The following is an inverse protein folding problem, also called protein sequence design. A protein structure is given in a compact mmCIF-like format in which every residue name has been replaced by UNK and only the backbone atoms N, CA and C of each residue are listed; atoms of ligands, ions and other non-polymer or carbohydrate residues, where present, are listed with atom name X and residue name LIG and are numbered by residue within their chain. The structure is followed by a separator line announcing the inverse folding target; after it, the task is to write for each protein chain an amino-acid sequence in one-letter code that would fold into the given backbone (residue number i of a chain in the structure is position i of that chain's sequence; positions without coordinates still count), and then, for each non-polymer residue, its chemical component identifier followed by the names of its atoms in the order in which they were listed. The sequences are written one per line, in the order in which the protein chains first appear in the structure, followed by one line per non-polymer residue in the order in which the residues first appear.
data_IF_957653587697
#
_entry.id   IF_957653587697
#
_cell.length_a   1.000
_cell.length_b   1.000
_cell.length_c   1.000
_cell.angle_alpha   90.00
_cell.angle_beta   90.00
_cell.angle_gamma   90.00
#
_symmetry.space_group_name_H-M   'P 1'
#
loop_
_entity.id
_entity.type
_entity.pdbx_description
1 polymer ?
#
# COMPACT_ATOMS: atom_id res chain seq x y z
N UNK A 1 26.04 19.21 7.62
CA UNK A 1 25.68 17.76 8.04
C UNK A 1 24.73 18.58 9.50
N UNK A 2 22.98 18.56 9.26
CA UNK A 2 22.39 18.69 10.22
C UNK A 2 22.21 18.31 11.43
N UNK A 3 22.74 17.73 12.68
CA UNK A 3 22.43 17.02 14.12
C UNK A 3 21.25 17.02 13.97
N UNK A 4 20.38 16.06 13.11
CA UNK A 4 18.99 15.34 13.28
C UNK A 4 19.00 14.93 14.58
N UNK A 5 18.15 14.98 15.56
CA UNK A 5 17.86 14.05 17.12
C UNK A 5 17.24 12.90 15.62
N UNK A 6 17.40 11.68 16.32
CA UNK A 6 17.00 10.37 15.82
C UNK A 6 15.27 10.30 16.23
N UNK A 7 14.98 10.91 16.80
CA UNK A 7 13.89 10.81 17.54
C UNK A 7 12.28 12.13 16.69
N UNK A 8 11.34 11.49 16.13
CA UNK A 8 10.63 12.83 15.28
C UNK A 8 9.79 13.75 16.44
N UNK A 9 9.84 14.84 16.10
CA UNK A 9 9.25 16.09 16.91
C UNK A 9 7.85 16.91 16.58
N UNK A 10 7.81 17.04 15.23
CA UNK A 10 6.92 17.32 14.70
C UNK A 10 5.11 16.99 14.84
N UNK A 11 5.19 15.38 15.08
CA UNK A 11 3.69 14.42 15.07
C UNK A 11 2.69 15.09 14.10
N UNK A 12 1.73 15.81 14.93
CA UNK A 12 1.00 16.55 14.35
C UNK A 12 0.85 18.49 13.87
N UNK A 13 2.30 18.54 14.97
CA UNK A 13 2.51 20.14 14.30
C UNK A 13 2.46 20.30 12.87
N UNK A 14 2.43 21.71 12.44
CA UNK A 14 3.02 22.52 11.16
C UNK A 14 4.43 22.01 11.13
N UNK A 15 4.72 21.72 9.77
CA UNK A 15 6.18 21.35 9.31
C UNK A 15 6.52 22.88 8.83
N UNK A 16 7.52 24.03 9.26
CA UNK A 16 7.95 25.25 9.36
C UNK A 16 8.67 24.87 8.10
N UNK A 17 8.70 26.10 7.25
CA UNK A 17 9.47 26.31 6.05
C UNK A 17 11.06 25.87 5.42
N UNK A 18 11.50 26.75 7.30
CA UNK A 18 13.05 25.92 6.99
C UNK A 18 13.12 24.95 7.47
N UNK A 19 12.24 23.73 8.30
CA UNK A 19 12.63 22.51 7.98
C UNK A 19 11.98 21.61 6.82
N UNK A 20 11.61 22.42 5.88
CA UNK A 20 11.06 21.61 4.65
C UNK A 20 12.39 21.26 3.75
N UNK A 21 12.50 19.70 3.13
CA UNK A 21 13.38 19.13 2.54
C UNK A 21 13.50 18.16 1.56
N UNK A 22 14.32 17.43 1.46
CA UNK A 22 13.76 16.02 0.48
C UNK A 22 13.83 16.17 -0.94
N UNK A 23 13.39 15.06 -2.01
CA UNK A 23 13.37 15.58 -2.99
C UNK A 23 12.26 14.58 -3.61
N UNK A 24 11.03 15.40 -4.50
CA UNK A 24 9.72 14.72 -4.64
C UNK A 24 9.69 13.35 -5.27
N UNK A 25 10.83 12.47 -6.05
CA UNK A 25 10.84 11.90 -6.42
C UNK A 25 11.13 10.74 -5.13
N UNK A 26 11.26 11.27 -4.04
CA UNK A 26 11.19 10.23 -2.77
C UNK A 26 9.93 9.84 -2.22
N UNK A 27 8.99 10.31 -2.94
CA UNK A 27 7.24 9.73 -3.00
C UNK A 27 7.27 8.69 -3.63
N UNK A 28 7.74 8.30 -4.94
CA UNK A 28 7.77 7.03 -5.51
C UNK A 28 8.30 5.72 -4.99
N UNK A 29 9.04 5.57 -3.82
CA UNK A 29 9.74 4.69 -3.57
C UNK A 29 8.36 4.09 -2.36
N UNK A 30 8.45 5.69 -1.57
CA UNK A 30 7.64 4.97 -0.40
C UNK A 30 6.04 4.60 -0.53
N UNK A 31 5.69 5.22 -1.62
CA UNK A 31 3.89 4.59 -2.00
C UNK A 31 4.15 3.06 -2.73
N UNK A 32 5.36 2.88 -3.17
CA UNK A 32 6.13 1.29 -4.00
C UNK A 32 6.40 0.37 -2.56
N UNK A 33 6.88 0.77 -2.11
CA UNK A 33 7.13 0.01 -0.72
C UNK A 33 5.73 -0.09 -0.20
N UNK A 34 4.69 0.72 0.28
CA UNK A 34 3.97 0.85 0.98
C UNK A 34 2.89 0.01 0.51
N UNK A 35 2.44 0.45 -0.93
CA UNK A 35 1.42 -0.80 -1.87
C UNK A 35 2.37 -2.60 -2.46
N UNK A 36 3.72 -2.59 -2.31
CA UNK A 36 4.08 -3.58 -2.54
C UNK A 36 4.39 -4.82 -1.01
N UNK A 37 3.23 -5.20 -0.56
CA UNK A 37 3.02 -6.13 0.63
C UNK A 37 1.94 -6.98 0.71
N UNK A 38 2.22 -8.07 1.50
CA UNK A 38 1.47 -9.37 1.59
C UNK A 38 -0.19 -8.75 1.44
N UNK A 39 -0.81 -7.43 2.14
CA UNK A 39 -2.10 -7.69 2.41
C UNK A 39 -2.83 -6.57 0.48
N UNK A 40 -1.67 -6.29 0.36
CA UNK A 40 -1.95 -6.01 -1.09
C UNK A 40 -2.12 -6.92 -2.09
N UNK A 41 -1.35 -8.29 -2.18
CA UNK A 41 -1.76 -9.39 -2.73
C UNK A 41 -2.80 -10.37 -2.58
N UNK A 42 -3.46 -10.25 -0.98
CA UNK A 42 -4.31 -10.70 -1.01
C UNK A 42 -5.42 -10.42 -1.56
N UNK A 43 -5.49 -8.69 -2.07
CA UNK A 43 -6.80 -7.79 -2.41
C UNK A 43 -6.81 -8.51 -4.00
N UNK A 44 -5.71 -8.65 -4.84
CA UNK A 44 -5.85 -9.67 -6.45
C UNK A 44 -6.60 -11.23 -6.56
N UNK A 45 -6.38 -11.43 -5.05
CA UNK A 45 -7.14 -12.57 -5.40
C UNK A 45 -8.56 -12.54 -5.56
N UNK A 46 -9.40 -11.82 -4.89
CA UNK A 46 -11.14 -11.86 -5.03
C UNK A 46 -11.76 -11.95 -6.38
N UNK A 47 -10.81 -11.96 -7.39
CA UNK A 47 -11.73 -12.21 -8.26
C UNK A 47 -11.82 -13.34 -8.95
N UNK A 48 -10.47 -13.92 -8.98
CA UNK A 48 -10.18 -15.60 -9.24
C UNK A 48 -11.20 -16.32 -7.98
N UNK A 49 -11.25 -16.45 -7.00
CA UNK A 49 -12.34 -16.84 -5.58
C UNK A 49 -13.53 -16.61 -6.17
N UNK A 50 -14.44 -15.51 -6.88
CA UNK A 50 -15.30 -14.99 -7.55
C UNK A 50 -15.84 -15.88 -8.47
N UNK A 51 -14.76 -16.68 -9.52
CA UNK A 51 -14.70 -17.82 -10.69
C UNK A 51 -14.80 -16.30 -12.07
N UNK A 52 -13.76 -15.55 -11.73
CA UNK A 52 -13.42 -14.81 -13.17
C UNK A 52 -11.94 -15.49 -13.37
N UNK A 53 -11.90 -15.32 -14.75
CA UNK A 53 -10.13 -16.11 -15.29
C UNK A 53 -9.22 -14.87 -14.98
N UNK A 54 -7.63 -15.29 -15.19
CA UNK A 54 -6.45 -14.72 -14.94
C UNK A 54 -6.44 -13.04 -16.21
N UNK A 55 -7.08 -13.29 -17.34
CA UNK A 55 -7.35 -12.01 -18.07
C UNK A 55 -8.14 -11.39 -17.52
N UNK A 56 -9.14 -11.27 -17.06
CA UNK A 56 -10.19 -9.70 -16.48
C UNK A 56 -9.86 -9.59 -15.48
N UNK A 57 -9.71 -10.53 -14.43
CA UNK A 57 -9.34 -10.21 -12.82
C UNK A 57 -7.63 -9.77 -13.15
N UNK A 58 -6.91 -9.79 -13.79
CA UNK A 58 -5.68 -8.79 -13.74
C UNK A 58 -6.18 -7.57 -14.71
N UNK A 59 -6.84 -7.01 -15.42
CA UNK A 59 -8.08 -5.91 -16.24
C UNK A 59 -8.46 -5.33 -15.29
N UNK A 60 -8.85 -5.96 -14.24
CA UNK A 60 -9.70 -5.29 -13.07
C UNK A 60 -8.86 -4.58 -12.01
N UNK A 61 -7.72 -5.26 -11.90
CA UNK A 61 -6.89 -5.12 -10.44
C UNK A 61 -6.24 -3.75 -11.65
N UNK A 62 -6.04 -3.65 -12.56
CA UNK A 62 -4.63 -2.20 -13.09
C UNK A 62 -6.12 -1.44 -12.92
N UNK A 63 -7.72 -1.31 -13.60
CA UNK A 63 -8.20 -0.26 -13.71
C UNK A 63 -8.81 0.49 -12.22
N UNK A 64 -9.09 -0.93 -11.66
CA UNK A 64 -9.56 -0.35 -9.91
C UNK A 64 -8.43 0.55 -9.51
N UNK A 65 -6.79 -0.23 -9.52
CA UNK A 65 -5.41 0.63 -8.99
C UNK A 65 -5.75 2.04 -9.84
N UNK A 66 -5.96 1.71 -11.28
CA UNK A 66 -5.94 3.67 -11.91
C UNK A 66 -6.89 4.24 -11.50
N UNK A 67 -8.20 4.12 -10.93
CA UNK A 67 -8.75 4.67 -10.14
C UNK A 67 -8.76 5.02 -9.06
N UNK A 68 -8.38 4.47 -8.34
CA UNK A 68 -8.61 4.52 -6.80
C UNK A 68 -6.78 5.47 -6.41
N UNK A 69 -6.41 4.94 -7.37
CA UNK A 69 -4.52 5.81 -6.71
C UNK A 69 -5.02 7.03 -6.99
N UNK A 70 -5.86 7.39 -8.18
CA UNK A 70 -5.79 9.11 -9.04
C UNK A 70 -6.42 9.63 -8.07
N UNK A 71 -7.53 9.21 -7.33
CA UNK A 71 -7.90 10.11 -5.80
C UNK A 71 -6.76 10.47 -4.83
N UNK A 72 -6.09 9.29 -4.64
CA UNK A 72 -5.27 8.84 -3.66
C UNK A 72 -4.02 10.10 -4.09
N UNK A 73 -3.45 10.02 -4.94
CA UNK A 73 -2.40 10.46 -5.17
C UNK A 73 -2.60 12.64 -5.12
N UNK A 74 -3.93 13.18 -5.11
CA UNK A 74 -4.13 13.99 -4.87
C UNK A 74 -3.68 15.05 -4.19
N UNK A 75 -4.04 14.01 -2.59
CA UNK A 75 -3.98 14.42 -1.18
C UNK A 75 -2.06 14.25 -1.38
N UNK A 76 -1.23 13.72 -1.99
CA UNK A 76 -0.23 14.27 -1.91
C UNK A 76 0.57 15.43 -2.04
N UNK A 77 -0.81 16.35 -3.26
CA UNK A 77 -0.47 17.46 -3.71
C UNK A 77 -0.41 19.01 -2.67
N UNK A 78 -1.02 18.58 -1.58
CA UNK A 78 -1.19 19.31 -0.37
C UNK A 78 -0.20 19.56 0.46
N UNK A 79 0.29 18.11 0.73
CA UNK A 79 1.33 18.26 1.48
C UNK A 79 2.36 19.35 1.87
N UNK A 80 3.23 19.58 0.60
CA UNK A 80 4.40 20.61 0.20
C UNK A 80 3.61 21.73 0.21
N UNK A 81 2.07 22.33 0.34
CA UNK A 81 1.42 23.30 -0.04
C UNK A 81 0.89 23.74 1.37
N UNK A 82 0.48 22.90 2.24
CA UNK A 82 0.08 22.79 3.93
C UNK A 82 0.83 22.76 5.21
N UNK A 83 1.99 21.80 4.55
CA UNK A 83 2.98 21.21 5.75
C UNK A 83 2.37 20.77 7.01
N UNK A 84 0.83 20.22 6.98
CA UNK A 84 -0.02 19.84 7.90
C UNK A 84 -0.27 18.17 7.92
N UNK A 85 -0.63 17.84 8.77
CA UNK A 85 -1.13 15.96 8.74
C UNK A 85 -2.34 15.85 7.91
N UNK A 86 -2.39 14.89 7.13
CA UNK A 86 -3.68 14.85 6.40
C UNK A 86 -4.58 14.61 7.23
N UNK A 87 -5.17 14.39 8.36
CA UNK A 87 -5.91 14.29 9.31
C UNK A 87 -6.68 15.44 9.37
N UNK A 88 -5.60 17.00 9.76
CA UNK A 88 -5.62 17.96 10.28
C UNK A 88 -6.03 18.75 9.41
N UNK A 89 -5.98 18.51 7.43
CA UNK A 89 -6.89 18.81 6.56
C UNK A 89 -7.95 18.57 6.40
N UNK A 90 -8.72 17.54 7.30
CA UNK A 90 -10.08 17.47 6.96
C UNK A 90 -11.32 18.60 7.75
N UNK A 91 -10.38 19.27 8.31
CA UNK A 91 -11.03 20.18 9.42
C UNK A 91 -11.66 21.38 8.34
N UNK A 92 -11.40 21.97 7.20
CA UNK A 92 -11.80 22.96 6.54
C UNK A 92 -13.21 22.60 5.70
N UNK A 93 -13.38 21.06 5.45
CA UNK A 93 -14.48 21.07 4.78
C UNK A 93 -15.43 20.27 5.61
N UNK A 94 -15.03 19.29 6.90
CA UNK A 94 -16.13 19.05 7.92
C UNK A 94 -16.27 19.95 9.02
N UNK A 95 -15.35 21.17 9.26
CA UNK A 95 -15.21 21.54 10.49
C UNK A 95 -14.32 21.12 11.69
N UNK A 96 -14.33 21.31 12.74
CA UNK A 96 -13.69 21.43 13.96
C UNK A 96 -14.21 19.96 14.36
N UNK A 97 -15.62 20.13 14.62
CA UNK A 97 -16.86 18.58 15.12
C UNK A 97 -16.72 17.68 13.89
N UNK A 98 -17.09 18.30 12.77
CA UNK A 98 -17.55 17.38 11.45
C UNK A 98 -16.04 15.74 11.39
N UNK A 99 -15.11 16.95 11.51
CA UNK A 99 -14.05 15.86 11.45
C UNK A 99 -13.43 14.72 12.47
N UNK A 100 -13.64 15.05 13.36
CA UNK A 100 -14.26 13.71 14.46
C UNK A 100 -14.75 12.38 13.86
N UNK A 101 -15.65 12.31 13.02
CA UNK A 101 -16.27 11.67 12.09
C UNK A 101 -15.29 11.01 11.19
N UNK A 102 -14.65 11.80 10.59
CA UNK A 102 -13.31 11.11 9.49
C UNK A 102 -12.41 11.13 10.39
N UNK A 103 -11.68 11.55 11.49
CA UNK A 103 -10.89 10.61 12.43
C UNK A 103 -11.20 9.10 12.92
N UNK A 104 -12.25 9.25 13.33
CA UNK A 104 -12.96 7.93 14.06
C UNK A 104 -13.08 6.92 13.34
N UNK A 105 -12.89 6.97 11.48
CA UNK A 105 -13.73 6.19 10.88
C UNK A 105 -11.91 5.86 10.24
N UNK A 106 -11.09 7.39 10.29
CA UNK A 106 -9.37 6.59 9.82
C UNK A 106 -8.41 5.53 10.97
N UNK A 107 -9.32 6.03 12.31
CA UNK A 107 -8.57 5.18 13.26
C UNK A 107 -8.78 3.60 13.46
N UNK A 108 -10.04 3.21 12.78
CA UNK A 108 -10.70 2.02 13.05
C UNK A 108 -9.67 1.07 11.38
N UNK A 109 -9.57 2.25 10.68
CA UNK A 109 -8.86 1.64 9.55
C UNK A 109 -7.50 1.45 9.85
N UNK A 110 -6.87 2.21 10.28
CA UNK A 110 -5.36 2.31 10.85
C UNK A 110 -5.12 0.70 11.70
N UNK A 111 -5.91 0.84 12.80
CA UNK A 111 -5.92 -0.55 13.53
C UNK A 111 -6.08 -2.26 12.88
N UNK A 112 -7.17 -1.73 12.12
CA UNK A 112 -7.49 -3.00 11.25
C UNK A 112 -6.86 -3.18 10.57
N UNK A 113 -6.03 -2.40 9.53
CA UNK A 113 -4.38 -2.38 8.86
C UNK A 113 -3.30 -3.10 9.40
N UNK A 114 -3.22 -2.37 10.49
CA UNK A 114 -2.03 -3.31 11.63
C UNK A 114 -2.17 -4.36 11.90
N UNK A 115 -3.03 -4.63 12.30
CA UNK A 115 -4.10 -6.00 12.69
C UNK A 115 -3.50 -7.04 11.75
N UNK A 116 -4.29 -6.82 10.61
CA UNK A 116 -4.02 -8.00 9.53
C UNK A 116 -2.99 -7.62 8.78
N UNK A 117 -1.92 -6.93 8.77
CA UNK A 117 -1.17 -6.82 8.08
C UNK A 117 0.34 -7.98 9.40
N UNK A 118 0.04 -7.66 10.44
CA UNK A 118 1.03 -8.57 11.76
C UNK A 118 0.55 -9.91 11.64
N UNK A 119 -1.01 -9.89 11.47
CA UNK A 119 -1.38 -12.15 11.30
C UNK A 119 -0.74 -12.18 9.80
N UNK A 120 -0.92 -11.56 8.75
CA UNK A 120 -0.09 -11.75 7.84
C UNK A 120 1.12 -12.20 7.74
N UNK A 121 1.85 -11.51 8.54
CA UNK A 121 3.05 -11.54 8.66
C UNK A 121 3.62 -12.89 9.41
N UNK A 122 2.93 -13.33 10.45
CA UNK A 122 3.28 -14.09 11.53
C UNK A 122 3.01 -15.67 10.80
N UNK A 123 1.51 -15.27 9.73
CA UNK A 123 1.61 -16.53 8.65
C UNK A 123 2.96 -16.85 7.82
N UNK A 124 3.02 -15.70 7.23
CA UNK A 124 3.74 -16.27 6.22
C UNK A 124 5.58 -16.40 7.39
N UNK A 125 5.72 -16.25 8.22
CA UNK A 125 6.65 -16.54 8.60
C UNK A 125 6.59 -17.99 9.58
N UNK A 126 4.86 -18.51 9.61
CA UNK A 126 4.61 -20.25 9.88
C UNK A 126 5.18 -21.00 8.74
N UNK A 127 4.79 -19.95 7.29
CA UNK A 127 5.30 -20.99 6.10
C UNK A 127 6.35 -21.58 6.08
N UNK A 128 7.86 -20.52 6.48
CA UNK A 128 8.14 -20.74 6.24
C UNK A 128 9.24 -21.69 7.38
N UNK A 129 8.77 -21.67 8.56
CA UNK A 129 9.43 -21.98 10.09
C UNK A 129 7.74 -22.48 10.35
N UNK A 130 7.49 -23.86 10.43
CA UNK A 130 6.42 -24.39 10.90
C UNK A 130 6.55 -24.41 12.43
N UNK A 131 7.60 -24.38 13.15
CA UNK A 131 7.55 -24.60 14.24
C UNK A 131 7.13 -23.24 15.32
N UNK A 132 6.41 -22.03 14.34
CA UNK A 132 6.01 -20.77 14.91
C UNK A 132 4.89 -20.98 14.31
N UNK A 133 3.62 -20.87 15.35
CA UNK A 133 2.08 -21.01 15.05
C UNK A 133 1.73 -20.06 14.25
N UNK A 134 0.64 -20.31 13.26
CA UNK A 134 0.57 -19.37 12.40
C UNK A 134 -0.47 -18.00 13.19
N UNK A 135 -0.72 -18.32 14.54
CA UNK A 135 -1.91 -17.87 15.36
C UNK A 135 -1.07 -17.12 16.72
N UNK A 136 0.08 -17.43 16.56
CA UNK A 136 0.91 -16.66 17.52
C UNK A 136 0.93 -15.84 18.28
N UNK A 137 -0.17 -15.67 18.92
CA UNK A 137 0.15 -14.08 20.00
C UNK A 137 1.48 -13.64 20.46
N UNK A 138 2.74 -14.20 20.90
CA UNK A 138 3.80 -13.69 21.20
C UNK A 138 4.56 -13.40 19.96
N UNK A 139 4.46 -14.00 19.04
CA UNK A 139 4.90 -13.51 17.48
C UNK A 139 4.48 -12.45 16.69
N UNK A 140 3.44 -12.25 16.97
CA UNK A 140 2.13 -11.34 16.70
C UNK A 140 2.75 -9.54 16.87
N UNK A 141 2.88 -10.08 18.74
CA UNK A 141 3.28 -8.75 19.57
C UNK A 141 4.72 -8.44 19.35
N UNK A 142 5.91 -9.43 18.83
CA UNK A 142 7.00 -9.09 18.73
C UNK A 142 6.78 -8.27 17.60
N UNK A 143 6.20 -8.53 16.40
CA UNK A 143 6.47 -8.04 15.23
C UNK A 143 5.80 -6.67 15.14
N UNK A 144 4.55 -6.13 16.20
CA UNK A 144 3.89 -5.02 16.61
C UNK A 144 5.19 -4.00 17.22
N UNK A 145 6.20 -4.65 17.90
CA UNK A 145 7.11 -3.62 18.93
C UNK A 145 8.15 -3.44 17.95
N UNK A 146 8.84 -4.47 17.16
CA UNK A 146 9.00 -3.82 16.22
C UNK A 146 9.26 -3.02 15.44
N UNK A 147 7.82 -2.84 14.49
CA UNK A 147 7.07 -1.94 13.72
C UNK A 147 7.02 -0.42 14.54
N UNK A 148 6.54 -0.50 15.91
CA UNK A 148 6.51 0.19 16.58
C UNK A 148 8.19 1.28 16.88
N UNK A 149 9.06 0.15 16.99
CA UNK A 149 10.45 0.72 17.22
C UNK A 149 10.61 1.48 16.00
N UNK A 150 10.81 0.82 14.66
CA UNK A 150 11.08 1.67 13.66
C UNK A 150 9.88 2.84 13.21
N UNK A 151 9.12 2.84 13.53
CA UNK A 151 7.67 4.25 13.74
C UNK A 151 8.28 5.39 14.90
N UNK A 152 8.90 5.55 15.77
CA UNK A 152 10.10 6.38 16.48
C UNK A 152 10.83 6.68 16.08
N UNK A 153 11.67 5.91 14.65
CA UNK A 153 12.85 6.34 14.08
C UNK A 153 12.11 7.41 12.71
N UNK A 154 12.69 8.62 12.89
CA UNK A 154 11.51 9.88 12.06
C UNK A 154 11.76 9.64 11.32
N UNK A 155 10.74 10.89 10.56
CA UNK A 155 10.37 10.87 9.23
C UNK A 155 11.50 10.52 7.94
N UNK A 156 13.04 11.36 7.88
CA UNK A 156 14.03 10.84 7.12
C UNK A 156 14.11 9.52 6.84
N UNK A 157 13.99 8.49 8.05
CA UNK A 157 14.79 6.99 8.23
C UNK A 157 14.05 6.54 7.48
N UNK A 158 12.34 6.41 7.79
CA UNK A 158 11.64 5.79 7.33
C UNK A 158 11.71 6.29 5.58
N UNK A 159 11.53 7.18 4.93
CA UNK A 159 11.89 7.66 3.13
C UNK A 159 13.32 7.01 2.90
N UNK A 160 14.67 6.61 3.69
CA UNK A 160 15.88 5.99 3.20
C UNK A 160 15.57 4.38 3.78
N UNK A 161 14.65 3.38 4.51
CA UNK A 161 14.34 2.40 4.46
C UNK A 161 13.52 2.33 3.36
N UNK A 162 12.58 3.13 3.34
CA UNK A 162 11.33 2.42 1.88
C UNK A 162 12.14 2.70 0.69
N UNK A 163 13.18 3.44 0.78
CA UNK A 163 13.96 3.61 -0.78
C UNK A 163 14.71 2.44 -1.09
N UNK A 164 14.98 1.64 0.05
CA UNK A 164 15.54 0.59 0.21
C UNK A 164 15.02 -0.59 -0.14
N UNK A 165 13.75 -0.24 0.37
CA UNK A 165 13.34 -1.59 0.37
C UNK A 165 12.38 -1.72 -0.86
N UNK A 166 12.01 -0.81 -1.49
CA UNK A 166 11.57 -0.37 -3.07
C UNK A 166 12.31 -0.96 -3.94
N UNK A 167 13.59 -0.63 -3.84
CA UNK A 167 14.49 -1.78 -5.03
C UNK A 167 14.27 -3.31 -4.51
N UNK A 168 14.86 -3.25 -3.21
CA UNK A 168 14.50 -4.99 -3.01
C UNK A 168 12.99 -5.58 -3.30
N UNK A 169 11.86 -5.11 -3.30
CA UNK A 169 10.67 -5.28 -3.52
C UNK A 169 10.51 -5.34 -5.40
N UNK A 170 11.27 -4.28 -5.86
CA UNK A 170 11.15 -4.71 -7.24
C UNK A 170 11.78 -6.08 -7.58
N UNK A 171 13.43 -6.03 -7.36
CA UNK A 171 13.96 -7.50 -7.57
C UNK A 171 13.32 -8.58 -7.27
N UNK A 172 12.61 -8.99 -6.12
CA UNK A 172 11.59 -10.09 -5.33
C UNK A 172 10.83 -10.38 -6.41
N UNK A 173 9.99 -8.95 -6.89
CA UNK A 173 8.66 -9.35 -7.43
C UNK A 173 9.10 -9.27 -9.06
N UNK A 174 10.34 -8.82 -9.63
CA UNK A 174 11.16 -9.50 -10.75
C UNK A 174 11.29 -10.63 -10.88
N UNK A 175 12.03 -11.27 -10.06
CA UNK A 175 12.45 -12.59 -10.06
C UNK A 175 11.21 -13.86 -9.85
N UNK A 176 9.96 -13.04 -8.88
CA UNK A 176 9.03 -14.00 -8.76
C UNK A 176 8.45 -14.10 -10.39
N UNK A 177 7.73 -12.93 -10.74
CA UNK A 177 7.35 -12.54 -11.78
C UNK A 177 7.81 -13.62 -13.18
N UNK A 178 9.05 -13.34 -13.56
CA UNK A 178 9.80 -14.10 -14.48
C UNK A 178 9.66 -15.79 -13.55
N UNK A 179 9.98 -16.29 -12.84
CA UNK A 179 9.56 -17.43 -12.44
C UNK A 179 8.30 -17.61 -13.11
N UNK A 180 7.35 -17.03 -12.39
CA UNK A 180 5.95 -17.52 -12.67
C UNK A 180 5.61 -17.62 -13.93
N UNK A 181 5.97 -16.67 -14.91
CA UNK A 181 6.29 -16.98 -16.61
C UNK A 181 6.47 -18.22 -16.98
N UNK A 182 7.74 -18.70 -16.33
CA UNK A 182 7.99 -19.89 -16.74
C UNK A 182 8.31 -21.28 -16.21
N UNK A 183 7.27 -21.74 -15.28
CA UNK A 183 7.94 -22.49 -14.13
C UNK A 183 6.17 -22.22 -13.87
N UNK A 184 5.17 -21.45 -13.58
CA UNK A 184 3.70 -21.51 -13.88
C UNK A 184 3.18 -22.67 -14.57
N UNK A 185 2.23 -23.74 -14.20
CA UNK A 185 0.85 -23.92 -15.25
C UNK A 185 -0.08 -23.30 -14.89
N UNK A 186 -0.61 -22.58 -15.87
CA UNK A 186 -2.07 -21.59 -15.74
C UNK A 186 -3.30 -23.03 -16.23
N UNK A 187 -4.22 -22.43 -15.93
CA UNK A 187 -5.86 -23.26 -16.79
C UNK A 187 -5.65 -22.60 -18.02
N UNK A 188 -6.31 -23.38 -19.11
CA UNK A 188 -6.05 -23.57 -20.77
C UNK A 188 -6.90 -22.34 -20.56
N UNK A 189 -8.19 -22.09 -19.86
CA UNK A 189 -8.54 -20.99 -20.13
C UNK A 189 -8.56 -19.26 -19.17
N UNK A 190 -7.27 -19.54 -19.21
CA UNK A 190 -6.77 -18.82 -17.79
C UNK A 190 -6.87 -17.15 -18.82
N UNK A 191 -6.09 -16.97 -20.47
CA UNK A 191 -6.41 -15.94 -21.18
C UNK A 191 -7.79 -15.84 -21.58
N UNK A 192 -8.72 -16.85 -21.40
CA UNK A 192 -9.72 -16.45 -22.71
C UNK A 192 -10.56 -15.46 -22.63
N UNK A 193 -10.66 -14.54 -24.01
CA UNK A 193 -10.92 -13.08 -24.13
C UNK A 193 -12.45 -13.63 -23.60
N UNK A 194 -13.05 -14.60 -23.73
CA UNK A 194 -14.71 -14.71 -23.89
C UNK A 194 -15.35 -15.33 -22.37
N UNK A 195 -14.40 -15.43 -21.68
CA UNK A 195 -14.19 -15.78 -19.67
C UNK A 195 -14.73 -14.62 -19.19
N UNK A 196 -15.28 -13.47 -19.97
CA UNK A 196 -15.30 -12.28 -19.17
C UNK A 196 -16.91 -12.47 -18.11
N UNK A 197 -16.99 -12.08 -16.94
CA UNK A 197 -18.08 -12.32 -16.02
C UNK A 197 -17.93 -11.28 -15.09
N UNK A 198 -19.37 -10.54 -15.25
CA UNK A 198 -19.34 -9.17 -14.65
C UNK A 198 -19.03 -9.35 -13.02
N UNK A 199 -19.67 -10.02 -12.30
CA UNK A 199 -19.48 -9.93 -10.73
C UNK A 199 -18.17 -10.09 -10.03
N UNK A 200 -17.79 -11.26 -10.77
CA UNK A 200 -16.02 -11.04 -10.13
C UNK A 200 -15.25 -10.09 -10.77
N UNK A 201 -15.40 -9.53 -12.30
CA UNK A 201 -14.53 -8.10 -12.67
C UNK A 201 -14.66 -7.30 -11.98
N UNK A 202 -16.12 -6.46 -11.27
CA UNK A 202 -16.25 -5.34 -11.04
C UNK A 202 -16.33 -5.33 -9.58
N UNK A 203 -16.13 -6.45 -8.92
CA UNK A 203 -15.50 -7.00 -7.84
C UNK A 203 -14.43 -7.10 -7.42
N UNK A 204 -13.57 -7.39 -8.13
CA UNK A 204 -12.35 -6.89 -8.23
C UNK A 204 -11.57 -5.43 -8.34
N UNK A 205 -12.10 -5.14 -9.40
CA UNK A 205 -12.09 -3.39 -9.71
C UNK A 205 -12.37 -2.34 -9.23
N UNK A 206 -13.26 -2.55 -7.80
CA UNK A 206 -13.63 -1.64 -6.94
C UNK A 206 -13.41 -2.13 -5.44
N UNK A 207 -13.10 -3.64 -5.89
CA UNK A 207 -12.06 -4.06 -4.31
C UNK A 207 -10.61 -3.32 -4.50
N UNK A 208 -9.48 -3.29 -5.65
CA UNK A 208 -8.84 -3.08 -5.98
C UNK A 208 -8.61 -1.08 -5.75
N UNK A 209 -9.43 -0.85 -6.41
CA UNK A 209 -10.04 1.01 -6.12
C UNK A 209 -9.98 1.61 -4.68
N UNK A 210 -10.91 0.55 -4.13
CA UNK A 210 -11.01 1.36 -2.32
C UNK A 210 -10.31 0.91 -2.33
N UNK A 211 -9.50 -0.15 -2.20
CA UNK A 211 -7.39 -0.43 -1.48
C UNK A 211 -7.10 0.84 -1.43
N UNK A 212 -7.02 1.00 -3.14
CA UNK A 212 -5.93 2.39 -3.59
C UNK A 212 -6.31 3.81 -2.61
N UNK A 213 -7.62 3.35 -2.84
CA UNK A 213 -8.17 4.88 -2.43
C UNK A 213 -8.22 5.21 -0.44
N UNK A 214 -8.22 3.94 0.43
CA UNK A 214 -8.04 3.95 1.36
C UNK A 214 -6.66 3.93 2.09
N UNK A 215 -5.58 4.11 1.20
CA UNK A 215 -4.09 4.57 1.67
C UNK A 215 -4.52 7.16 1.90
N UNK A 216 -5.80 7.48 1.24
CA UNK A 216 -5.82 8.63 0.82
C UNK A 216 -5.62 9.40 2.72
N UNK A 217 -5.98 8.54 3.83
CA UNK A 217 -5.55 8.85 4.89
C UNK A 217 -4.29 9.25 5.31
N UNK A 218 -3.01 8.76 4.70
CA UNK A 218 -1.87 9.57 5.10
C UNK A 218 -1.33 9.97 4.44
N UNK A 219 -1.36 10.76 3.07
CA UNK A 219 -1.05 11.05 2.06
C UNK A 219 -0.29 11.98 2.04
N UNK A 220 -0.61 13.37 2.60
CA UNK A 220 0.01 14.37 2.59
C UNK A 220 1.25 14.09 3.84
N UNK A 221 0.63 13.04 4.17
CA UNK A 221 2.35 12.64 5.88
C UNK A 221 3.67 13.09 5.02
N UNK A 222 3.59 11.83 3.96
CA UNK A 222 4.83 11.79 3.39
C UNK A 222 5.39 12.80 1.98
N UNK A 223 4.31 13.79 2.64
CA UNK A 223 4.84 14.55 1.08
C UNK A 223 5.08 16.31 2.11
N UNK A 224 4.55 15.91 3.20
CA UNK A 224 4.20 17.42 4.29
C UNK A 224 5.62 18.18 4.41
N UNK A 225 6.75 17.72 4.29
CA UNK A 225 8.55 17.80 4.59
C UNK A 225 8.96 18.07 3.29
N UNK A 226 8.08 18.45 1.72
CA UNK A 226 9.30 18.54 0.95
C UNK A 226 8.84 20.19 0.78
N UNK A 227 9.85 20.62 -0.14
CA UNK A 227 9.75 21.95 -0.37
C UNK A 227 8.58 22.79 -0.94
N UNK A 228 8.07 23.74 -0.80
CA UNK A 228 6.81 24.58 -0.74
C UNK A 228 7.04 24.98 -2.35
N UNK A 229 7.73 24.84 -2.80
CA UNK A 229 7.45 25.37 -4.50
C UNK A 229 7.83 24.27 -5.23
N UNK A 230 7.67 22.66 -4.47
CA UNK A 230 7.51 21.76 -5.34
C UNK A 230 5.72 21.86 -5.55
N UNK A 231 6.03 21.08 -7.49
CA UNK A 231 4.61 21.60 -8.48
C UNK A 231 3.54 20.22 -8.01
N UNK A 232 2.65 20.62 -8.14
CA UNK A 232 1.49 19.89 -8.07
C UNK A 232 1.34 18.48 -9.04
N UNK A 233 2.20 18.91 -10.51
CA UNK A 233 2.21 17.97 -10.98
C UNK A 233 3.44 16.80 -10.89
N UNK A 234 4.53 17.14 -9.70
CA UNK A 234 5.51 16.70 -9.77
C UNK A 234 5.00 15.93 -8.50
N UNK A 235 4.60 15.85 -7.40
CA UNK A 235 4.32 15.42 -6.73
C UNK A 235 3.09 14.41 -7.02
N UNK A 236 2.08 14.69 -7.26
CA UNK A 236 1.62 13.86 -8.08
C UNK A 236 1.86 12.74 -8.91
N UNK A 237 2.76 12.75 -9.59
CA UNK A 237 3.29 11.64 -10.87
C UNK A 237 3.77 10.95 -10.11
N UNK A 238 5.04 11.15 -9.07
CA UNK A 238 5.85 10.30 -8.22
C UNK A 238 4.92 9.67 -6.91
N UNK A 239 3.61 10.22 -6.68
CA UNK A 239 3.07 9.54 -6.09
C UNK A 239 2.22 8.65 -6.59
N UNK A 240 1.44 8.70 -7.18
CA UNK A 240 1.02 8.39 -8.51
C UNK A 240 1.35 6.48 -8.63
N UNK A 241 2.66 7.19 -10.02
CA UNK A 241 3.59 5.88 -10.03
C UNK A 241 3.90 5.43 -9.03
N UNK A 242 4.22 5.60 -8.31
CA UNK A 242 4.77 4.66 -6.93
C UNK A 242 3.36 3.90 -6.31
N UNK A 243 2.49 4.50 -6.51
CA UNK A 243 1.37 3.41 -5.64
C UNK A 243 0.58 2.62 -6.49
N UNK A 244 0.66 3.04 -7.71
CA UNK A 244 0.50 2.16 -8.86
C UNK A 244 0.57 1.17 -8.96
N UNK A 245 1.84 1.37 -9.67
CA UNK A 245 3.32 0.36 -9.91
C UNK A 245 2.77 -0.67 -9.16
N UNK A 246 3.38 -0.10 -7.59
CA UNK A 246 3.07 -0.99 -6.56
C UNK A 246 2.34 -1.87 -6.01
N UNK A 247 1.03 -1.31 -6.24
CA UNK A 247 -0.73 -1.92 -5.77
C UNK A 247 -0.63 -2.79 -7.19
N UNK A 248 -0.84 -2.24 -8.09
CA UNK A 248 -1.08 -3.28 -9.40
C UNK A 248 -0.24 -4.50 -9.58
N UNK A 249 1.09 -4.23 -10.13
CA UNK A 249 1.76 -5.12 -9.93
C UNK A 249 1.58 -6.16 -8.13
N UNK A 250 1.73 -5.97 -7.14
CA UNK A 250 1.48 -7.16 -6.09
C UNK A 250 -0.27 -7.93 -6.33
N UNK A 251 -1.06 -7.02 -6.69
CA UNK A 251 -2.52 -7.46 -6.55
C UNK A 251 -2.30 -7.94 -7.83
N UNK A 252 -2.07 -7.95 -9.08
CA UNK A 252 -1.32 -9.26 -10.07
C UNK A 252 -0.72 -10.77 -9.96
N UNK A 253 0.45 -10.11 -9.20
CA UNK A 253 0.89 -11.57 -8.73
C UNK A 253 0.00 -11.78 -7.30
N UNK A 254 -0.89 -11.91 -6.67
CA UNK A 254 -1.92 -12.45 -5.86
C UNK A 254 -2.72 -13.25 -7.09
N UNK A 255 -3.71 -12.33 -8.46
CA UNK A 255 -4.18 -13.17 -9.29
C UNK A 255 -3.64 -14.22 -9.85
N UNK A 256 -2.09 -13.77 -10.21
CA UNK A 256 -1.37 -15.36 -10.35
C UNK A 256 -1.16 -16.62 -9.66
N UNK A 257 -1.35 -16.14 -8.64
CA UNK A 257 -0.86 -17.14 -7.99
C UNK A 257 -2.26 -17.78 -7.50
N UNK A 258 -3.52 -17.44 -7.54
CA UNK A 258 -4.63 -17.61 -7.09
C UNK A 258 -5.12 -18.55 -8.35
N UNK A 259 -4.64 -17.89 -9.44
CA UNK A 259 -5.32 -18.28 -10.91
C UNK A 259 -3.97 -19.80 -11.37
N UNK A 260 -2.87 -19.62 -10.67
CA UNK A 260 -2.19 -21.36 -10.93
C UNK A 260 -2.44 -22.50 -9.61
N UNK A 261 -3.40 -22.09 -8.44
CA UNK A 261 -3.55 -22.78 -7.36
C UNK A 261 -5.20 -22.76 -7.07
N UNK A 262 -5.77 -22.88 -7.98
CA UNK A 262 -7.60 -23.49 -7.51
C UNK A 262 -7.82 -23.70 -5.86
N UNK A 263 -7.19 -24.76 -5.92
CA UNK A 263 -7.12 -25.53 -4.74
C UNK A 263 -6.68 -25.01 -3.36
N UNK A 264 -5.75 -23.78 -3.46
CA UNK A 264 -5.54 -23.39 -2.49
C UNK A 264 -6.39 -21.98 -2.17
N UNK A 265 -6.95 -22.29 -0.84
CA UNK A 265 -7.86 -21.49 -0.38
C UNK A 265 -6.84 -20.22 0.21
N UNK A 266 -6.71 -19.50 -1.06
CA UNK A 266 -5.45 -18.25 -0.46
C UNK A 266 -6.37 -17.20 -0.01
N UNK A 267 -7.78 -17.28 0.16
CA UNK A 267 -8.67 -16.21 1.07
C UNK A 267 -8.76 -16.64 2.24
N UNK A 268 -8.53 -18.04 2.63
CA UNK A 268 -8.24 -18.53 4.42
C UNK A 268 -7.05 -18.46 4.75
N UNK A 269 -5.79 -18.50 4.19
CA UNK A 269 -4.55 -18.52 4.28
C UNK A 269 -4.61 -16.71 5.10
#
# INVERSE_FOLDING_TARGET
MRSGTLIEKRSIDYVPLAERHGKVWHLWPVWFSGDAHLATLAVGVLGITLGGNLLWTSVAVILGCLLGTFFMAFHSTQGPQLGLPQMIQSRPQFGYTGALLVWGVAMVAYIGYNAFNTVLAVQAVHQLNPLVSATSGPAMVLFALVALALAVVGYDKIHLTQRVLAYLMIAILSVFSLGALFMLRLPANAWDSHGFRAVPFLAQMFAAAAYQLSWSIYVSDYSRYLPRDVGVSESFWWTYLGAFVGGAWMMVVGTVAAAAAPQLNVAAA
#
